data_IF_400681586593
#
_entry.id   IF_400681586593
#
_cell.length_a   1.000
_cell.length_b   1.000
_cell.length_c   1.000
_cell.angle_alpha   90.00
_cell.angle_beta   90.00
_cell.angle_gamma   90.00
#
_symmetry.space_group_name_H-M   'P 1'
#
loop_
_entity.id
_entity.type
_entity.pdbx_description
1 polymer ?
#
# COMPACT_ATOMS: atom_id res chain seq x y z
N UNK A 1 13.13 -5.54 -28.06
CA UNK A 1 14.05 -6.89 -27.84
C UNK A 1 13.67 -6.89 -26.12
N UNK A 2 13.55 -7.48 -24.97
CA UNK A 2 13.62 -7.37 -23.86
C UNK A 2 15.01 -8.77 -23.81
N UNK A 3 16.13 -8.05 -22.98
CA UNK A 3 17.57 -8.74 -22.56
C UNK A 3 17.30 -9.47 -21.29
N UNK A 4 17.63 -10.50 -21.01
CA UNK A 4 17.70 -10.99 -19.47
C UNK A 4 18.78 -11.65 -19.37
N UNK A 5 19.43 -11.35 -17.93
CA UNK A 5 20.60 -11.94 -17.40
C UNK A 5 20.22 -12.84 -15.87
N UNK A 6 20.63 -13.85 -16.25
CA UNK A 6 20.52 -15.02 -15.08
C UNK A 6 21.81 -15.23 -13.95
N UNK A 7 22.05 -14.98 -12.98
CA UNK A 7 23.01 -15.21 -12.32
C UNK A 7 22.54 -16.31 -11.06
N UNK A 8 23.18 -16.62 -10.47
CA UNK A 8 22.69 -18.12 -9.12
C UNK A 8 21.81 -17.70 -8.00
N UNK A 9 21.78 -15.90 -7.83
CA UNK A 9 21.00 -15.35 -6.64
C UNK A 9 19.80 -14.61 -7.54
N UNK A 10 19.33 -14.55 -8.85
CA UNK A 10 18.53 -13.79 -9.51
C UNK A 10 18.56 -14.01 -10.60
N UNK A 11 17.59 -13.09 -11.06
CA UNK A 11 17.64 -12.87 -12.62
C UNK A 11 17.12 -10.75 -12.86
N UNK A 12 17.52 -10.69 -13.66
CA UNK A 12 18.14 -9.18 -14.18
C UNK A 12 16.88 -9.22 -15.67
N UNK A 13 16.56 -8.13 -15.91
CA UNK A 13 15.74 -7.68 -16.64
C UNK A 13 15.76 -6.24 -17.73
N UNK A 14 15.79 -6.22 -18.50
CA UNK A 14 15.38 -5.11 -19.52
C UNK A 14 14.86 -5.42 -20.39
N UNK A 15 13.89 -4.27 -20.12
CA UNK A 15 12.43 -4.18 -21.33
C UNK A 15 12.73 -3.35 -21.74
N UNK A 16 12.32 -2.34 -22.92
CA UNK A 16 12.07 -1.53 -23.30
C UNK A 16 10.85 -1.23 -24.00
N UNK A 17 10.25 -0.58 -23.32
CA UNK A 17 8.77 -0.45 -24.07
C UNK A 17 8.06 1.08 -24.80
N UNK A 18 8.49 1.93 -24.00
CA UNK A 18 9.44 3.84 -24.41
C UNK A 18 10.15 4.16 -24.06
N UNK A 19 11.29 3.94 -22.97
CA UNK A 19 12.23 4.54 -21.96
C UNK A 19 13.10 2.80 -21.88
N UNK A 20 14.02 2.76 -21.44
CA UNK A 20 14.56 1.68 -20.63
C UNK A 20 14.27 1.55 -19.42
N UNK A 21 13.62 0.35 -18.74
CA UNK A 21 13.02 0.22 -17.73
C UNK A 21 14.31 -1.66 -17.11
N UNK A 22 15.06 -0.87 -16.20
CA UNK A 22 15.74 -2.64 -15.51
C UNK A 22 14.65 -2.85 -14.28
N UNK A 23 14.77 -4.60 -14.15
CA UNK A 23 14.16 -4.82 -12.98
C UNK A 23 14.92 -6.26 -12.56
N UNK A 24 15.11 -6.15 -11.43
CA UNK A 24 16.36 -7.29 -10.50
C UNK A 24 15.17 -7.92 -9.62
N UNK A 25 14.99 -8.92 -9.73
CA UNK A 25 14.18 -10.00 -8.92
C UNK A 25 15.22 -11.68 -8.35
N UNK A 26 14.86 -11.21 -6.89
CA UNK A 26 15.29 -13.15 -6.65
C UNK A 26 14.17 -13.76 -6.54
N UNK A 27 12.80 -13.20 -6.66
CA UNK A 27 11.17 -14.56 -6.57
C UNK A 27 11.18 -15.34 -7.46
N UNK A 28 11.46 -15.17 -8.59
CA UNK A 28 11.84 -16.13 -10.00
C UNK A 28 13.12 -16.56 -9.78
N UNK A 29 13.08 -18.59 -9.95
CA UNK A 29 13.69 -18.91 -10.87
C UNK A 29 14.18 -19.22 -12.51
N UNK A 30 13.14 -19.18 -13.01
CA UNK A 30 12.84 -19.49 -14.76
C UNK A 30 12.18 -17.41 -15.10
N UNK A 31 12.28 -16.96 -16.52
CA UNK A 31 11.73 -16.48 -16.98
C UNK A 31 10.27 -17.26 -17.57
N UNK A 32 9.12 -16.69 -17.78
CA UNK A 32 8.02 -17.17 -17.98
C UNK A 32 7.51 -16.11 -19.08
N UNK A 33 7.26 -16.11 -20.25
CA UNK A 33 6.68 -15.37 -21.00
C UNK A 33 5.07 -15.63 -21.10
N UNK A 34 4.21 -14.45 -20.53
CA UNK A 34 2.59 -14.80 -20.77
C UNK A 34 2.40 -14.74 -22.16
N UNK A 35 2.12 -16.34 -22.91
CA UNK A 35 1.65 -15.94 -23.97
C UNK A 35 0.26 -16.33 -24.11
N UNK A 36 -0.47 -15.43 -23.27
CA UNK A 36 -2.11 -15.87 -23.59
C UNK A 36 -2.53 -14.02 -23.20
N UNK A 37 -1.84 -12.96 -23.47
CA UNK A 37 -1.86 -11.66 -23.75
C UNK A 37 -1.22 -11.11 -24.81
N UNK A 38 -1.54 -10.23 -25.28
CA UNK A 38 -1.02 -9.57 -27.26
C UNK A 38 -0.07 -8.89 -26.53
N UNK A 39 0.00 -8.82 -25.60
CA UNK A 39 1.50 -7.68 -24.69
C UNK A 39 2.21 -8.49 -24.31
N UNK A 40 3.25 -9.67 -25.03
CA UNK A 40 4.84 -10.59 -24.78
C UNK A 40 5.29 -9.99 -23.42
N UNK A 41 4.81 -9.57 -22.96
CA UNK A 41 5.28 -9.03 -21.40
C UNK A 41 5.59 -9.89 -20.50
N UNK A 42 6.92 -10.22 -20.21
CA UNK A 42 7.54 -11.53 -18.98
C UNK A 42 6.42 -11.18 -17.87
N UNK A 43 6.50 -12.13 -17.26
CA UNK A 43 5.15 -12.58 -16.34
C UNK A 43 6.13 -11.89 -14.94
N UNK A 44 7.25 -12.00 -14.58
CA UNK A 44 8.45 -11.14 -13.83
C UNK A 44 8.06 -9.64 -13.68
N UNK A 45 7.65 -8.82 -15.34
CA UNK A 45 7.30 -7.44 -14.83
C UNK A 45 5.44 -6.92 -14.23
N UNK A 46 4.58 -8.10 -14.81
CA UNK A 46 3.51 -8.38 -14.28
C UNK A 46 3.08 -8.50 -12.36
N UNK A 47 4.17 -9.50 -12.06
CA UNK A 47 4.68 -9.86 -10.83
C UNK A 47 4.84 -8.55 -9.85
N UNK A 48 5.81 -7.83 -10.34
CA UNK A 48 6.62 -6.78 -9.98
C UNK A 48 5.19 -5.47 -9.53
N UNK A 49 4.68 -5.28 -11.24
CA UNK A 49 3.52 -4.57 -10.95
C UNK A 49 2.53 -4.85 -10.00
N UNK A 50 2.58 -6.29 -9.84
CA UNK A 50 1.32 -6.34 -8.86
C UNK A 50 1.73 -5.83 -7.46
N UNK A 51 3.06 -6.19 -7.14
CA UNK A 51 3.81 -6.12 -5.99
C UNK A 51 3.57 -4.45 -5.17
N UNK A 52 4.11 -3.62 -6.20
CA UNK A 52 4.41 -2.02 -6.45
C UNK A 52 3.11 -1.31 -5.52
N UNK A 53 2.09 -1.62 -5.91
CA UNK A 53 1.01 -0.51 -5.63
C UNK A 53 0.18 -0.75 -4.07
N UNK A 54 1.10 -1.24 -3.10
CA UNK A 54 0.77 -1.94 -1.91
C UNK A 54 1.17 -0.48 -1.07
N UNK A 55 1.88 0.26 -1.09
CA UNK A 55 2.26 1.73 -0.78
C UNK A 55 1.32 3.09 -0.52
N UNK A 56 1.41 3.11 -2.32
CA UNK A 56 0.27 3.87 -3.12
C UNK A 56 -0.87 3.92 -2.53
N UNK A 57 -1.43 2.81 -2.17
CA UNK A 57 -2.42 2.20 -2.36
C UNK A 57 -3.22 2.35 -0.40
N UNK A 58 -1.69 2.93 0.50
CA UNK A 58 -2.06 3.38 1.82
C UNK A 58 -2.51 4.79 1.81
N UNK A 59 -1.48 5.07 0.95
CA UNK A 59 -1.14 6.65 1.02
C UNK A 59 -2.58 7.45 0.56
N UNK A 60 -2.99 7.00 -0.41
CA UNK A 60 -4.00 7.11 -1.13
C UNK A 60 -5.23 7.45 0.01
N UNK A 61 -5.16 6.61 0.46
CA UNK A 61 -6.12 6.08 1.53
C UNK A 61 -6.25 6.71 2.69
N UNK A 62 -4.95 7.17 3.07
CA UNK A 62 -5.09 8.42 4.14
C UNK A 62 -4.78 9.64 3.77
N UNK A 63 -4.88 10.16 2.24
CA UNK A 63 -4.73 11.52 1.88
C UNK A 63 -6.76 11.81 1.93
N UNK A 64 -7.29 11.04 1.46
CA UNK A 64 -9.14 11.12 1.80
C UNK A 64 -9.77 11.51 3.06
N UNK A 65 -8.82 10.29 4.15
CA UNK A 65 -9.69 10.39 5.75
C UNK A 65 -8.44 10.70 7.22
N UNK A 66 -7.21 11.48 6.44
CA UNK A 66 -6.17 11.73 7.48
C UNK A 66 -6.45 12.81 8.25
N UNK A 67 -5.94 12.84 9.75
CA UNK A 67 -6.32 13.71 10.44
C UNK A 67 -4.58 14.51 10.47
N UNK A 68 -3.65 14.63 9.42
CA UNK A 68 -2.63 15.40 9.48
C UNK A 68 -3.07 16.86 9.54
N UNK A 69 -2.30 17.71 10.36
CA UNK A 69 -2.69 19.50 10.62
C UNK A 69 -1.15 20.03 10.16
N UNK A 70 -1.68 21.16 9.84
CA UNK A 70 -0.31 22.44 9.55
C UNK A 70 0.22 22.65 10.77
N UNK A 71 1.94 22.29 11.28
CA UNK A 71 2.28 22.39 12.51
C UNK A 71 3.60 22.29 11.61
N UNK A 72 4.43 23.03 12.46
CA UNK A 72 5.66 23.90 12.60
C UNK A 72 6.54 23.15 13.41
N UNK A 73 6.07 22.01 14.31
CA UNK A 73 6.99 20.92 14.66
C UNK A 73 6.64 19.30 14.59
N UNK A 74 8.35 18.83 13.95
CA UNK A 74 8.39 17.75 13.43
C UNK A 74 8.04 16.73 14.06
N UNK A 75 7.87 16.46 15.42
CA UNK A 75 7.43 15.65 16.25
C UNK A 75 5.93 15.63 16.02
N UNK A 76 5.12 16.64 16.32
CA UNK A 76 4.15 16.23 15.81
C UNK A 76 3.73 16.11 14.60
N UNK A 77 4.14 16.37 13.33
CA UNK A 77 3.79 15.69 12.13
C UNK A 77 4.24 14.40 12.00
N UNK A 78 4.93 13.24 12.99
CA UNK A 78 5.20 12.39 13.06
C UNK A 78 4.08 11.31 13.67
N UNK A 79 3.61 12.02 14.73
CA UNK A 79 2.54 11.70 15.71
C UNK A 79 1.33 11.68 15.03
N UNK A 80 1.38 12.58 14.04
CA UNK A 80 -0.41 12.23 12.85
C UNK A 80 -0.10 11.07 11.82
N UNK A 81 0.93 11.42 11.14
CA UNK A 81 1.40 10.08 10.29
C UNK A 81 1.10 8.69 11.47
N UNK A 82 1.95 8.60 12.41
CA UNK A 82 1.78 7.63 13.35
C UNK A 82 0.30 7.48 13.70
N UNK A 83 -0.64 8.30 13.94
CA UNK A 83 -2.27 8.02 13.61
C UNK A 83 -3.06 7.42 12.96
N UNK A 84 -2.84 8.35 11.76
CA UNK A 84 -3.13 7.59 10.36
C UNK A 84 -2.90 6.58 9.56
N UNK A 85 -1.40 6.36 9.74
CA UNK A 85 -1.44 4.61 9.31
C UNK A 85 -2.48 3.55 10.64
N UNK A 86 -1.77 4.01 11.95
CA UNK A 86 -2.81 3.21 12.79
C UNK A 86 -4.22 3.18 12.50
N UNK A 87 -4.83 3.93 12.06
CA UNK A 87 -6.52 3.83 11.88
C UNK A 87 -6.46 3.23 10.69
N UNK A 88 -5.91 3.18 9.56
CA UNK A 88 -6.01 2.66 8.47
C UNK A 88 -5.75 1.26 8.59
N UNK A 89 -4.43 0.68 9.49
CA UNK A 89 -4.29 -0.71 9.98
C UNK A 89 -5.59 -1.19 10.58
N UNK A 90 -6.02 -0.77 11.60
CA UNK A 90 -7.28 -0.76 12.75
C UNK A 90 -8.63 -1.05 11.58
N UNK A 91 -8.85 0.08 10.64
CA UNK A 91 -9.69 -0.20 9.56
C UNK A 91 -9.43 -1.70 8.34
N UNK A 92 -8.40 -2.18 8.35
CA UNK A 92 -8.50 -2.90 7.25
C UNK A 92 -8.52 -4.39 8.20
N UNK A 93 -7.92 -4.43 9.51
CA UNK A 93 -8.49 -5.61 10.58
C UNK A 93 -9.71 -5.88 10.39
N UNK A 94 -10.16 -4.90 11.25
CA UNK A 94 -12.12 -4.69 11.13
C UNK A 94 -12.49 -5.15 9.54
N UNK A 95 -12.38 -4.51 8.70
CA UNK A 95 -13.16 -4.78 7.42
C UNK A 95 -12.77 -6.10 6.78
N UNK A 96 -11.45 -6.83 7.25
CA UNK A 96 -11.17 -8.74 6.97
C UNK A 96 -12.35 -9.14 7.32
N UNK A 97 -13.13 -9.01 8.69
CA UNK A 97 -14.21 -9.40 9.42
C UNK A 97 -15.45 -9.52 8.40
N UNK A 98 -16.00 -10.72 8.13
CA UNK A 98 -17.01 -10.88 6.63
C UNK A 98 -18.47 -10.32 7.33
N UNK A 99 -18.45 -9.63 8.40
CA UNK A 99 -19.70 -8.58 9.46
C UNK A 99 -19.26 -7.36 9.18
N UNK A 100 -18.27 -7.01 9.31
CA UNK A 100 -17.96 -5.38 9.16
C UNK A 100 -18.08 -4.98 7.63
N UNK A 101 -19.09 -4.68 7.22
CA UNK A 101 -19.32 -3.66 6.07
C UNK A 101 -19.63 -2.29 6.52
N UNK A 102 -18.78 -1.55 7.65
CA UNK A 102 -19.10 -0.04 7.44
C UNK A 102 -18.01 0.66 6.83
N UNK A 103 -18.25 1.74 5.95
CA UNK A 103 -17.56 2.56 5.42
C UNK A 103 -16.26 2.89 6.15
N UNK A 104 -14.72 3.15 5.79
CA UNK A 104 -13.90 3.69 6.60
C UNK A 104 -14.21 5.15 6.87
N UNK A 105 -15.42 6.31 6.86
CA UNK A 105 -15.75 7.10 7.02
C UNK A 105 -16.31 6.56 8.46
N UNK A 106 -17.56 6.05 8.35
CA UNK A 106 -18.33 5.71 9.53
C UNK A 106 -17.42 4.76 10.75
N UNK A 107 -16.38 3.97 10.42
CA UNK A 107 -15.18 3.26 11.79
C UNK A 107 -14.74 4.80 12.10
N UNK A 108 -13.97 5.69 11.42
CA UNK A 108 -13.31 6.72 12.11
C UNK A 108 -14.33 7.23 12.83
N UNK A 109 -15.84 8.08 12.49
CA UNK A 109 -16.37 8.73 13.55
C UNK A 109 -16.70 7.66 14.58
N UNK A 110 -17.02 6.22 14.62
CA UNK A 110 -17.33 5.56 15.76
C UNK A 110 -16.03 5.34 16.28
N UNK A 111 -15.06 5.22 15.97
CA UNK A 111 -13.52 5.27 16.87
C UNK A 111 -13.64 6.58 17.88
N UNK A 112 -13.36 7.32 17.47
CA UNK A 112 -13.89 8.89 17.68
C UNK A 112 -14.46 9.51 19.04
N UNK A 113 -15.95 8.62 18.69
CA UNK A 113 -16.61 8.61 19.45
C UNK A 113 -15.95 7.80 21.23
N UNK A 114 -15.84 6.68 20.35
CA UNK A 114 -15.72 5.45 21.77
C UNK A 114 -14.16 6.34 22.53
N UNK A 115 -13.36 6.89 21.80
CA UNK A 115 -11.92 7.45 22.02
C UNK A 115 -12.28 8.77 23.28
N UNK A 116 -13.81 8.88 23.24
CA UNK A 116 -13.54 10.46 23.80
C UNK A 116 -14.62 10.19 24.98
N UNK A 117 -15.53 9.52 24.72
CA UNK A 117 -16.85 8.98 25.50
C UNK A 117 -16.23 8.87 27.36
N UNK A 118 -15.40 8.37 27.37
CA UNK A 118 -14.57 7.94 28.76
C UNK A 118 -14.49 9.53 29.48
N UNK A 119 -13.74 10.09 28.47
CA UNK A 119 -13.27 11.62 29.06
C UNK A 119 -14.39 12.71 29.32
N UNK A 120 -15.69 12.72 28.57
CA UNK A 120 -16.91 13.37 28.68
C UNK A 120 -17.33 12.78 29.82
N UNK A 121 -17.40 11.79 30.41
CA UNK A 121 -18.25 11.01 31.38
C UNK A 121 -17.62 11.04 32.91
N UNK A 122 -15.55 11.85 32.52
CA UNK A 122 -15.04 12.01 33.81
C UNK A 122 -14.78 13.62 34.10
N UNK A 123 -15.37 14.41 33.35
CA UNK A 123 -15.65 15.75 32.95
C UNK A 123 -16.56 16.72 33.82
N UNK A 124 -17.57 15.87 33.85
CA UNK A 124 -18.60 15.96 34.75
C UNK A 124 -19.09 14.87 35.61
#
# INVERSE_FOLDING_TARGET
MAVYEHNKKGIMISCVPRKNVLLMTSCHAKLKIDNQRDDKRPNIINDDNLGKGGVDSMDARIENFGCKRKTNRYTMLMFHLIVDVGINNAFLLMSHQQTYQKTKKRFIKELSAQLVTQHIETRY
#
